data_IF_368262416504
#
_entry.id   IF_368262416504
#
_cell.length_a   1.000
_cell.length_b   1.000
_cell.length_c   1.000
_cell.angle_alpha   90.00
_cell.angle_beta   90.00
_cell.angle_gamma   90.00
#
_symmetry.space_group_name_H-M   'P 1'
#
loop_
_entity.id
_entity.type
_entity.pdbx_description
1 polymer ?
#
# COMPACT_ATOMS: atom_id res chain seq x y z
N UNK A 1 1.39 -5.25 5.39
CA UNK A 1 1.85 -6.12 5.48
C UNK A 1 2.79 -6.77 4.08
N UNK A 2 3.43 -7.24 4.20
CA UNK A 2 3.96 -7.85 3.46
C UNK A 2 5.52 -9.23 3.77
N UNK A 3 5.69 -10.09 2.62
CA UNK A 3 6.68 -11.30 2.67
C UNK A 3 8.35 -10.73 2.47
N UNK A 4 9.06 -11.72 3.16
CA UNK A 4 10.20 -10.87 2.77
C UNK A 4 10.75 -10.54 1.68
N UNK A 5 10.28 -11.37 0.46
CA UNK A 5 10.78 -11.20 -1.05
C UNK A 5 10.43 -9.61 -1.27
N UNK A 6 9.48 -8.74 -0.55
CA UNK A 6 9.56 -7.45 -0.65
C UNK A 6 10.81 -6.65 0.65
N UNK A 7 10.58 -7.07 1.31
CA UNK A 7 11.52 -6.48 2.58
C UNK A 7 12.97 -6.65 1.89
N UNK A 8 13.64 -7.28 1.58
CA UNK A 8 14.80 -7.51 1.07
C UNK A 8 15.54 -6.68 0.45
N UNK A 9 14.42 -5.73 -0.36
CA UNK A 9 14.89 -4.97 -1.77
C UNK A 9 14.67 -3.99 -1.50
N UNK A 10 13.40 -3.44 -1.13
CA UNK A 10 12.24 -2.33 -0.59
C UNK A 10 12.97 -1.94 0.75
N UNK A 11 13.27 -0.64 1.41
CA UNK A 11 13.32 0.13 2.81
C UNK A 11 11.74 0.66 3.32
N UNK A 12 11.45 0.60 4.76
CA UNK A 12 10.41 1.81 5.08
C UNK A 12 9.95 2.70 4.56
N UNK A 13 10.62 3.67 3.98
CA UNK A 13 10.84 5.17 3.57
C UNK A 13 10.10 5.00 1.66
N UNK A 14 10.87 3.83 1.34
CA UNK A 14 10.53 3.61 -0.33
C UNK A 14 8.99 3.01 -0.39
N UNK A 15 8.63 2.52 0.94
CA UNK A 15 7.31 1.89 0.18
C UNK A 15 6.51 2.89 1.35
N UNK A 16 6.62 4.18 2.36
CA UNK A 16 6.27 4.98 2.66
C UNK A 16 5.51 6.02 1.06
N UNK A 17 6.62 6.16 0.36
CA UNK A 17 6.90 6.58 -0.65
C UNK A 17 5.87 6.42 -1.40
N UNK A 18 5.46 5.23 -2.14
CA UNK A 18 4.82 4.41 -2.54
C UNK A 18 3.80 4.72 -2.61
N UNK A 19 3.46 4.16 -1.27
CA UNK A 19 1.94 4.39 -0.45
C UNK A 19 1.17 5.60 -1.21
N UNK A 20 2.13 6.65 -0.35
CA UNK A 20 1.18 8.05 -0.33
C UNK A 20 1.13 8.92 -2.02
N UNK A 21 2.36 8.34 -2.56
CA UNK A 21 1.88 8.66 -4.11
C UNK A 21 0.95 7.97 -4.39
N UNK A 22 0.92 7.08 -4.35
CA UNK A 22 -0.76 6.10 -4.84
C UNK A 22 -1.70 6.40 -4.53
N UNK A 23 -2.01 7.05 -3.02
CA UNK A 23 -3.16 7.36 -2.10
C UNK A 23 -3.18 8.87 -2.97
N UNK A 24 -2.68 9.65 -2.85
CA UNK A 24 -2.95 11.17 -3.12
C UNK A 24 -3.24 10.80 -4.81
N UNK A 25 -2.89 9.70 -5.67
CA UNK A 25 -3.14 9.93 -7.38
C UNK A 25 -4.67 8.65 -7.28
N UNK A 26 -5.60 8.49 -5.90
CA UNK A 26 -6.51 7.71 -6.56
C UNK A 26 -7.95 8.35 -5.63
N UNK A 27 -8.55 8.24 -6.24
CA UNK A 27 -10.09 9.09 -5.54
C UNK A 27 -10.34 8.10 -3.84
N UNK A 28 -11.03 8.88 -3.06
CA UNK A 28 -10.86 8.53 -1.41
C UNK A 28 -12.59 7.53 -1.74
N UNK A 29 -12.94 7.14 -2.81
CA UNK A 29 -14.08 6.71 -2.20
C UNK A 29 -13.47 5.06 -3.08
N UNK A 30 -12.87 5.05 -3.72
CA UNK A 30 -12.59 4.03 -4.72
C UNK A 30 -11.73 2.99 -4.10
N UNK A 31 -12.40 1.67 -3.70
CA UNK A 31 -11.73 0.28 -2.70
C UNK A 31 -10.47 -0.09 -3.41
N UNK A 32 -10.89 0.03 -4.64
CA UNK A 32 -9.69 -1.27 -5.87
C UNK A 32 -7.99 -0.41 -5.53
N UNK A 33 -7.95 1.13 -5.22
CA UNK A 33 -6.86 1.52 -5.06
C UNK A 33 -5.93 0.53 -4.10
N UNK A 34 -6.40 0.04 -2.93
CA UNK A 34 -5.62 -0.82 -2.28
C UNK A 34 -5.33 -1.89 -2.68
N UNK A 35 -5.81 -2.57 -3.74
CA UNK A 35 -5.65 -3.29 -4.78
C UNK A 35 -4.08 -2.98 -5.43
N UNK A 36 -4.55 -1.80 -6.07
CA UNK A 36 -3.56 -0.98 -6.83
C UNK A 36 -2.17 -0.54 -5.81
N UNK A 37 -2.30 -0.10 -5.08
CA UNK A 37 -1.26 0.18 -4.18
C UNK A 37 -0.51 -1.04 -4.04
N UNK A 38 -1.21 -2.17 -3.76
CA UNK A 38 -0.54 -3.58 -3.65
C UNK A 38 0.47 -4.17 -4.80
N UNK A 39 -0.09 -3.89 -6.28
CA UNK A 39 0.23 -4.19 -6.99
C UNK A 39 1.59 -3.05 -7.35
N UNK A 40 1.64 -1.93 -6.97
CA UNK A 40 2.48 -1.32 -7.39
C UNK A 40 3.73 -1.40 -6.16
N UNK A 41 3.57 -1.80 -4.98
CA UNK A 41 4.50 -2.18 -4.19
C UNK A 41 5.12 -3.70 -4.65
N UNK A 42 4.27 -4.67 -5.17
CA UNK A 42 4.56 -5.89 -5.68
C UNK A 42 6.13 -5.25 -6.96
N UNK A 43 5.02 -4.62 -8.39
CA UNK A 43 5.97 -4.06 -9.30
C UNK A 43 7.34 -3.59 -9.16
N UNK A 44 7.45 -2.24 -7.73
CA UNK A 44 8.80 -2.41 -7.43
C UNK A 44 9.49 -2.88 -6.46
N UNK A 45 9.42 -4.26 -6.05
CA UNK A 45 10.30 -4.97 -5.42
C UNK A 45 10.57 -6.01 -6.81
N UNK A 46 9.47 -6.73 -7.71
CA UNK A 46 10.28 -7.31 -8.61
C UNK A 46 10.96 -6.44 -9.72
N UNK A 47 11.28 -5.42 -9.94
CA UNK A 47 11.73 -4.23 -10.85
C UNK A 47 11.49 -4.66 -12.14
N UNK A 48 12.50 -4.53 -12.86
CA UNK A 48 12.48 -4.56 -14.54
C UNK A 48 13.25 -5.60 -15.11
N UNK A 49 12.84 -6.58 -15.81
CA UNK A 49 13.69 -7.52 -16.60
C UNK A 49 15.03 -6.97 -17.78
N UNK A 50 15.96 -6.80 -17.44
CA UNK A 50 17.21 -6.32 -17.70
C UNK A 50 18.24 -7.53 -18.19
N UNK A 51 17.84 -7.73 -19.64
CA UNK A 51 18.53 -8.62 -20.30
C UNK A 51 17.69 -10.08 -20.01
N UNK A 52 18.76 -11.52 -20.09
CA UNK A 52 17.83 -12.44 -20.34
C UNK A 52 17.64 -13.13 -19.25
N UNK A 53 18.48 -12.56 -17.96
CA UNK A 53 18.08 -13.49 -17.07
C UNK A 53 18.18 -12.38 -15.44
N UNK A 54 18.64 -11.46 -15.39
CA UNK A 54 18.52 -10.21 -14.64
C UNK A 54 17.56 -9.34 -14.80
N UNK A 55 17.10 -9.01 -12.98
CA UNK A 55 15.76 -8.39 -12.71
C UNK A 55 16.68 -7.38 -11.70
N UNK A 56 16.08 -6.11 -12.37
CA UNK A 56 16.72 -4.90 -11.65
C UNK A 56 15.91 -3.52 -10.87
N UNK A 57 16.05 -3.32 -9.71
CA UNK A 57 15.13 -2.21 -9.51
C UNK A 57 15.80 -1.07 -10.57
N UNK A 58 14.83 0.15 -10.02
CA UNK A 58 14.97 1.83 -10.98
C UNK A 58 16.36 2.37 -10.74
N UNK A 59 16.99 1.98 -9.66
CA UNK A 59 18.66 2.32 -9.15
C UNK A 59 19.65 1.51 -9.42
N UNK A 60 19.19 0.40 -10.07
CA UNK A 60 20.09 -0.30 -10.63
C UNK A 60 20.38 -1.61 -10.42
N UNK A 61 20.27 -1.67 -8.33
CA UNK A 61 20.69 -2.95 -7.86
C UNK A 61 19.86 -3.63 -7.86
N UNK A 62 19.86 -4.87 -7.66
CA UNK A 62 18.93 -6.21 -8.03
C UNK A 62 17.58 -6.01 -7.24
N UNK A 63 17.10 -6.78 -8.21
CA UNK A 63 15.59 -7.16 -7.55
C UNK A 63 15.29 -8.18 -6.59
N UNK A 64 13.80 -8.11 -6.29
CA UNK A 64 13.73 -9.24 -5.39
C UNK A 64 14.00 -10.75 -6.51
N UNK A 65 14.26 -12.17 -5.86
CA UNK A 65 14.16 -13.60 -6.67
C UNK A 65 13.35 -14.36 -6.06
N UNK A 66 12.45 -14.09 -5.04
CA UNK A 66 11.89 -14.70 -4.18
C UNK A 66 10.16 -14.63 -5.09
N UNK A 67 8.95 -14.98 -4.26
CA UNK A 67 7.76 -14.81 -3.97
C UNK A 67 7.26 -13.64 -3.43
N UNK A 68 6.65 -12.82 -4.01
CA UNK A 68 6.19 -11.57 -3.63
C UNK A 68 4.78 -11.42 -2.89
N UNK A 69 4.55 -11.16 -1.79
CA UNK A 69 2.84 -11.19 -1.24
C UNK A 69 2.61 -9.65 -0.36
N UNK A 70 1.58 -9.11 -0.82
CA UNK A 70 1.30 -7.86 -0.35
C UNK A 70 -0.13 -7.41 0.22
N UNK A 71 -0.12 -7.27 1.62
CA UNK A 71 -1.46 -7.05 2.26
C UNK A 71 -1.40 -5.51 2.31
N UNK A 72 -2.54 -4.73 1.95
CA UNK A 72 -2.65 -2.99 1.79
C UNK A 72 -4.30 -3.08 3.25
N UNK A 73 -4.30 -2.90 4.46
CA UNK A 73 -5.31 -2.76 5.22
C UNK A 73 -5.31 -1.24 5.38
N UNK A 74 -7.09 -0.80 5.06
CA UNK A 74 -6.99 0.58 5.68
C UNK A 74 -7.07 0.95 7.11
N UNK A 75 -6.98 1.69 7.74
CA UNK A 75 -6.99 1.94 9.41
C UNK A 75 -8.11 2.87 9.67
N UNK A 76 -8.71 3.67 8.59
CA UNK A 76 -9.94 4.65 8.65
C UNK A 76 -10.80 4.37 9.33
N UNK A 77 -11.38 2.81 9.18
CA UNK A 77 -12.64 2.47 9.79
C UNK A 77 -12.48 1.53 10.38
N UNK A 78 -11.10 1.12 10.74
CA UNK A 78 -10.54 0.01 12.01
C UNK A 78 -10.68 0.74 13.38
N UNK A 79 -10.57 2.50 13.45
CA UNK A 79 -11.26 2.77 14.90
C UNK A 79 -12.00 2.67 15.16
N UNK A 80 -13.09 2.10 15.88
CA UNK A 80 -13.68 2.87 16.69
C UNK A 80 -13.08 4.14 17.87
N UNK A 81 -12.99 5.36 16.83
CA UNK A 81 -13.35 6.13 17.49
C UNK A 81 -14.36 6.19 18.85
N UNK A 82 -14.53 6.20 19.93
CA UNK A 82 -15.25 6.31 20.82
C UNK A 82 -15.87 7.42 20.55
N UNK A 83 -17.11 7.05 20.10
CA UNK A 83 -18.27 8.16 19.84
C UNK A 83 -18.07 9.16 20.78
N UNK A 84 -17.91 10.51 20.97
CA UNK A 84 -18.26 11.50 21.75
C UNK A 84 -19.44 11.25 21.50
N UNK A 85 -20.21 11.23 23.05
CA UNK A 85 -21.27 11.47 23.38
C UNK A 85 -22.30 12.85 23.12
N UNK A 86 -22.35 13.38 21.81
CA UNK A 86 -22.86 14.09 20.53
C UNK A 86 -23.33 13.62 20.04
N UNK A 87 -24.90 14.03 20.03
CA UNK A 87 -26.10 13.62 18.35
C UNK A 87 -26.97 12.71 18.77
N UNK A 88 -27.34 12.23 19.72
CA UNK A 88 -28.48 11.19 19.79
C UNK A 88 -29.59 11.92 20.61
N UNK A 89 -30.00 13.23 20.76
CA UNK A 89 -31.16 13.70 21.01
C UNK A 89 -31.39 14.99 19.80
N UNK A 90 -31.23 15.11 19.19
CA UNK A 90 -31.94 15.64 18.07
C UNK A 90 -33.04 14.93 16.82
N UNK A 91 -32.67 13.90 16.81
CA UNK A 91 -33.93 12.96 15.99
C UNK A 91 -35.30 12.67 16.28
N UNK A 92 -35.35 12.68 17.51
CA UNK A 92 -36.65 12.41 18.18
C UNK A 92 -37.67 13.39 17.98
N UNK A 93 -37.70 14.63 17.47
CA UNK A 93 -38.51 15.99 17.70
C UNK A 93 -38.41 16.63 16.38
N UNK A 94 -38.51 15.48 15.23
CA UNK A 94 -38.85 15.96 13.82
C UNK A 94 -39.58 15.29 13.61
#
# INVERSE_FOLDING_TARGET
MASDGLWDVLNNDDVAHIVRSALSNNDADDFSKYTLIAQELVAAARGEQVGQFKWKLSNGAMASTDDITVFVIPLKFSVNLPKGDEDDDEELLS
#
